data_IF_282294777931
#
_entry.id   IF_282294777931
#
_cell.length_a   1.000
_cell.length_b   1.000
_cell.length_c   1.000
_cell.angle_alpha   90.00
_cell.angle_beta   90.00
_cell.angle_gamma   90.00
#
_symmetry.space_group_name_H-M   'P 1'
#
loop_
_entity.id
_entity.type
_entity.pdbx_description
1 polymer ?
#
# COMPACT_ATOMS: atom_id res chain seq x y z
N UNK A 1 35.58 15.47 82.15
CA UNK A 1 35.41 16.15 80.49
C UNK A 1 34.34 14.96 80.04
N UNK A 2 32.79 15.29 79.01
CA UNK A 2 32.07 14.08 78.84
C UNK A 2 32.15 14.94 77.04
N UNK A 3 32.62 14.77 76.37
CA UNK A 3 32.37 15.11 74.85
C UNK A 3 30.91 14.55 74.45
N UNK A 4 29.72 14.81 73.90
CA UNK A 4 28.98 14.91 73.26
C UNK A 4 29.04 14.80 71.64
N UNK A 5 29.15 13.67 71.34
CA UNK A 5 28.94 13.88 69.61
C UNK A 5 27.54 13.87 68.97
N UNK A 6 27.13 14.91 68.59
CA UNK A 6 25.58 14.99 68.07
C UNK A 6 25.75 13.74 66.53
N UNK A 7 24.74 13.39 66.79
CA UNK A 7 24.54 12.31 65.66
C UNK A 7 23.25 13.14 64.50
N UNK A 8 23.93 13.25 63.04
CA UNK A 8 22.61 13.86 62.48
C UNK A 8 22.71 13.15 61.56
N UNK A 9 20.90 12.55 61.28
CA UNK A 9 20.18 12.13 60.72
C UNK A 9 20.14 13.09 59.58
N UNK A 10 20.74 12.54 58.42
CA UNK A 10 20.63 12.81 56.75
C UNK A 10 18.85 11.54 56.14
N UNK A 11 18.13 12.67 56.25
CA UNK A 11 17.05 11.98 55.61
C UNK A 11 16.99 11.82 54.13
N UNK A 12 16.94 10.48 53.75
CA UNK A 12 17.12 10.57 52.34
C UNK A 12 15.71 10.33 51.32
N UNK A 13 15.44 11.56 51.19
CA UNK A 13 13.87 11.53 50.38
C UNK A 13 13.67 11.00 49.01
N UNK A 14 13.25 9.51 48.64
CA UNK A 14 13.50 9.28 47.67
C UNK A 14 12.09 10.07 47.11
N UNK A 15 12.01 10.64 45.63
CA UNK A 15 10.95 11.67 45.10
C UNK A 15 10.77 10.00 43.71
N UNK A 16 9.50 9.86 43.88
CA UNK A 16 9.12 8.61 42.83
C UNK A 16 8.41 9.41 41.69
N UNK A 17 9.68 10.13 40.86
CA UNK A 17 9.31 10.74 39.77
C UNK A 17 8.14 9.49 39.29
N UNK A 18 7.41 9.95 38.53
CA UNK A 18 6.42 9.39 37.83
C UNK A 18 6.40 9.62 36.06
N UNK A 19 7.05 8.47 35.76
CA UNK A 19 7.34 8.10 34.04
C UNK A 19 5.88 8.37 33.64
N UNK A 20 5.20 9.63 33.15
CA UNK A 20 3.97 9.56 32.00
C UNK A 20 4.86 9.38 30.58
N UNK A 21 4.55 7.78 30.45
CA UNK A 21 5.21 7.27 28.92
C UNK A 21 3.98 7.93 28.08
N UNK A 22 4.65 9.23 27.52
CA UNK A 22 3.71 9.91 26.14
C UNK A 22 3.64 8.62 25.43
N UNK A 23 2.34 7.92 24.83
CA UNK A 23 2.06 7.58 23.82
C UNK A 23 2.43 8.30 22.34
N UNK A 24 3.41 8.15 21.98
CA UNK A 24 3.64 9.05 20.76
C UNK A 24 2.88 8.03 19.62
N UNK A 25 1.90 8.66 19.20
CA UNK A 25 1.08 7.91 18.19
C UNK A 25 1.97 7.81 17.01
N UNK A 26 3.25 7.06 16.81
CA UNK A 26 3.90 6.71 15.78
C UNK A 26 2.44 6.89 14.26
N UNK A 27 2.41 7.71 13.20
CA UNK A 27 1.78 7.75 12.16
C UNK A 27 2.58 7.39 11.08
N UNK A 28 1.74 6.01 10.61
CA UNK A 28 1.91 5.10 9.81
C UNK A 28 2.93 5.94 8.63
N UNK A 29 4.40 5.27 8.74
CA UNK A 29 5.64 5.48 7.88
C UNK A 29 5.16 5.57 6.27
N UNK A 30 4.38 5.23 6.21
CA UNK A 30 3.62 5.20 4.46
C UNK A 30 2.87 6.01 4.51
N UNK A 31 2.79 6.90 3.32
CA UNK A 31 2.08 7.88 3.11
C UNK A 31 0.17 7.50 2.70
N UNK A 32 -0.72 7.63 3.12
CA UNK A 32 -2.37 7.10 3.49
C UNK A 32 -3.09 7.84 3.38
N UNK A 33 -4.49 7.04 3.02
CA UNK A 33 -5.25 7.85 2.74
C UNK A 33 -6.50 7.14 3.21
N UNK A 34 -8.08 7.79 4.22
CA UNK A 34 -8.78 7.18 4.21
C UNK A 34 -9.65 7.49 2.80
N UNK A 35 -10.10 6.35 2.08
CA UNK A 35 -10.90 6.80 1.20
C UNK A 35 -12.85 6.73 1.72
N UNK A 36 -13.39 6.48 0.42
CA UNK A 36 -14.94 6.84 0.48
C UNK A 36 -15.19 5.56 1.17
N UNK A 37 -14.73 4.63 0.89
CA UNK A 37 -15.31 2.65 1.21
C UNK A 37 -14.96 2.93 2.77
N UNK A 38 -14.23 3.63 3.21
CA UNK A 38 -13.76 3.80 4.89
C UNK A 38 -12.52 3.33 5.22
N UNK A 39 -11.77 2.63 4.01
CA UNK A 39 -10.70 1.92 4.70
C UNK A 39 -9.76 2.97 4.21
N UNK A 40 -8.48 2.31 4.86
CA UNK A 40 -6.85 3.36 4.51
C UNK A 40 -6.44 2.89 3.72
N UNK A 41 -5.99 3.53 2.64
CA UNK A 41 -5.22 2.97 1.67
C UNK A 41 -3.85 4.21 1.56
N UNK A 42 -2.70 2.71 0.84
CA UNK A 42 -1.43 3.60 0.76
C UNK A 42 -1.96 4.43 -0.45
N UNK A 43 -1.22 6.11 -0.75
CA UNK A 43 -1.03 6.58 -1.96
C UNK A 43 0.14 6.64 -2.73
N UNK A 44 0.83 5.90 -1.72
CA UNK A 44 2.07 5.44 -3.04
C UNK A 44 1.89 3.68 -3.06
N UNK A 45 3.01 3.53 -4.70
CA UNK A 45 2.90 2.30 -4.95
C UNK A 45 3.82 1.72 -3.74
N UNK A 46 3.92 0.39 -2.98
CA UNK A 46 4.80 -0.50 -2.24
C UNK A 46 6.20 -0.36 -2.89
N UNK A 47 7.27 0.23 -2.29
CA UNK A 47 8.63 -0.13 -2.38
C UNK A 47 9.68 -1.32 -1.49
N UNK A 48 8.89 -1.81 -0.66
CA UNK A 48 9.53 -2.36 -0.01
C UNK A 48 10.69 -3.54 -1.37
N UNK A 49 11.75 -3.45 -0.79
CA UNK A 49 12.95 -4.72 -1.50
C UNK A 49 12.72 -6.31 -0.66
N UNK A 50 12.02 -6.86 -1.47
CA UNK A 50 12.06 -8.74 -0.83
C UNK A 50 12.05 -9.82 -2.17
N UNK A 51 12.10 -10.45 -1.78
CA UNK A 51 12.02 -11.03 -2.66
C UNK A 51 10.99 -11.64 -3.77
N UNK A 52 11.13 -11.86 -4.97
CA UNK A 52 9.67 -11.68 -6.12
C UNK A 52 9.15 -10.00 -6.17
N UNK A 53 10.03 -9.30 -5.35
CA UNK A 53 10.41 -8.12 -6.20
C UNK A 53 11.02 -7.33 -7.23
N UNK A 54 11.27 -5.94 -7.90
CA UNK A 54 11.78 -5.92 -8.63
C UNK A 54 11.56 -4.32 -9.49
N UNK A 55 12.22 -3.42 -10.01
CA UNK A 55 12.20 -2.34 -10.36
C UNK A 55 12.24 -2.67 -11.93
N UNK A 56 11.42 -1.59 -12.55
CA UNK A 56 10.38 -1.66 -13.91
C UNK A 56 12.08 -1.77 -14.49
N UNK A 57 12.17 -2.91 -15.55
CA UNK A 57 13.79 -2.96 -16.36
C UNK A 57 15.02 -2.76 -15.20
N UNK A 58 14.72 -3.40 -13.92
CA UNK A 58 15.96 -3.65 -13.25
C UNK A 58 16.41 -2.16 -13.00
N UNK A 59 15.88 -0.90 -13.50
CA UNK A 59 16.58 0.44 -12.51
C UNK A 59 16.07 0.88 -11.82
N UNK A 60 16.93 1.16 -10.74
CA UNK A 60 16.55 1.60 -9.09
C UNK A 60 15.59 3.18 -9.52
N UNK A 61 15.88 4.20 -10.92
CA UNK A 61 15.40 5.07 -10.73
C UNK A 61 13.70 5.07 -10.98
N UNK A 62 13.44 3.74 -11.73
CA UNK A 62 12.04 3.33 -11.95
C UNK A 62 11.52 3.26 -10.73
N UNK A 63 11.80 2.39 -9.47
CA UNK A 63 11.41 1.92 -8.12
C UNK A 63 11.03 3.40 -7.65
N UNK A 64 12.27 4.35 -7.48
CA UNK A 64 12.07 5.96 -6.70
C UNK A 64 10.77 6.65 -7.45
N UNK A 65 9.96 5.93 -8.85
CA UNK A 65 9.13 6.85 -9.29
C UNK A 65 7.94 6.23 -9.42
N UNK A 66 8.05 4.94 -9.57
CA UNK A 66 6.59 4.27 -9.52
C UNK A 66 6.75 2.82 -8.70
N UNK A 67 7.40 2.65 -7.77
CA UNK A 67 7.28 1.55 -6.67
C UNK A 67 8.12 0.35 -7.59
N UNK A 68 8.14 -0.42 -6.86
CA UNK A 68 8.79 -2.01 -6.98
C UNK A 68 6.99 -2.67 -7.81
N UNK A 69 7.25 -3.37 -8.64
CA UNK A 69 6.76 -4.82 -9.41
C UNK A 69 7.18 -5.61 -8.21
N UNK A 70 5.67 -7.05 -7.59
CA UNK A 70 5.70 -7.85 -7.34
C UNK A 70 5.19 -8.86 -7.24
N UNK A 71 5.58 -10.08 -7.81
CA UNK A 71 4.80 -11.31 -7.63
C UNK A 71 3.76 -11.49 -6.73
N UNK A 72 2.50 -11.94 -6.73
CA UNK A 72 1.40 -12.17 -6.44
C UNK A 72 2.05 -12.69 -4.78
N UNK A 73 3.02 -13.68 -4.46
CA UNK A 73 3.01 -13.99 -3.53
C UNK A 73 3.98 -12.98 -2.58
N UNK A 74 4.66 -12.47 -3.07
CA UNK A 74 5.79 -10.96 -2.63
C UNK A 74 4.53 -9.82 -2.35
N UNK A 75 3.56 -9.18 -2.79
CA UNK A 75 2.90 -8.91 -2.40
C UNK A 75 1.80 -8.70 -1.38
N UNK A 76 1.62 -10.11 -1.60
CA UNK A 76 0.87 -10.02 -0.17
C UNK A 76 2.16 -10.06 1.07
N UNK A 77 3.05 -10.57 0.89
CA UNK A 77 3.58 -10.04 2.19
C UNK A 77 4.33 -8.91 2.27
N UNK A 78 4.29 -8.24 0.98
CA UNK A 78 5.08 -6.50 1.19
C UNK A 78 4.25 -5.96 2.11
N UNK A 79 2.68 -6.32 1.65
CA UNK A 79 1.82 -5.35 2.48
C UNK A 79 1.96 -5.59 4.40
N UNK A 80 2.12 -6.71 4.12
CA UNK A 80 2.30 -7.29 6.17
C UNK A 80 3.69 -6.50 6.51
N UNK A 81 4.30 -6.45 5.46
CA UNK A 81 5.68 -5.36 5.75
C UNK A 81 5.66 -4.16 6.69
N UNK A 82 4.32 -3.68 5.99
CA UNK A 82 4.09 -2.24 6.71
C UNK A 82 3.55 -2.26 8.15
N UNK A 83 3.98 -3.24 8.81
CA UNK A 83 3.26 -3.44 10.25
C UNK A 83 1.61 -3.67 10.30
N UNK A 84 1.01 -3.90 11.32
CA UNK A 84 -0.12 -4.04 11.90
C UNK A 84 -0.97 -3.53 11.01
N UNK A 85 -2.01 -4.81 10.88
CA UNK A 85 -3.45 -4.45 10.02
C UNK A 85 -3.09 -3.81 8.70
N UNK A 86 -2.09 -3.68 7.85
CA UNK A 86 -1.48 -3.53 6.69
C UNK A 86 -2.01 -4.78 5.82
N UNK A 87 -2.23 -4.99 4.63
CA UNK A 87 -2.71 -5.62 3.98
C UNK A 87 -2.80 -5.79 2.67
N UNK A 88 -2.64 -6.71 1.44
CA UNK A 88 -3.22 -6.25 -0.01
C UNK A 88 -5.06 -6.45 0.12
N UNK A 89 -5.31 -5.60 -0.80
CA UNK A 89 -6.66 -5.19 -0.64
C UNK A 89 -7.24 -6.64 -1.13
N UNK A 90 -8.14 -6.77 -1.07
CA UNK A 90 -9.19 -8.26 -1.74
C UNK A 90 -10.16 -7.64 -3.14
N UNK A 91 -10.53 -8.75 -4.05
CA UNK A 91 -11.01 -8.04 -4.97
C UNK A 91 -12.40 -7.36 -4.62
N UNK A 92 -12.83 -7.44 -3.93
CA UNK A 92 -14.27 -6.78 -3.37
C UNK A 92 -13.86 -5.12 -2.75
N UNK A 93 -12.91 -5.43 -2.14
CA UNK A 93 -12.42 -3.59 -1.38
C UNK A 93 -11.79 -2.62 -2.79
N UNK A 94 -11.23 -3.68 -3.78
CA UNK A 94 -10.95 -2.78 -5.21
C UNK A 94 -12.34 -2.19 -5.58
N UNK A 95 -13.00 -3.10 -6.05
CA UNK A 95 -14.75 -2.95 -6.20
C UNK A 95 -15.42 -1.61 -5.96
N UNK A 96 -15.57 -2.01 -4.52
CA UNK A 96 -16.24 -0.91 -3.62
C UNK A 96 -15.40 0.19 -4.07
N UNK A 97 -14.09 0.48 -3.39
CA UNK A 97 -13.32 1.22 -3.86
C UNK A 97 -13.31 2.46 -5.20
N UNK A 98 -13.63 1.29 -6.30
CA UNK A 98 -13.79 2.06 -7.79
C UNK A 98 -15.57 2.19 -7.68
N UNK A 99 -16.32 1.93 -7.43
CA UNK A 99 -17.83 1.92 -7.10
C UNK A 99 -17.97 3.78 -6.61
N UNK A 100 -17.32 4.01 -5.84
CA UNK A 100 -17.39 5.32 -5.38
C UNK A 100 -16.70 5.88 -6.18
N UNK A 101 -16.31 5.74 -7.14
CA UNK A 101 -15.87 6.56 -8.40
C UNK A 101 -16.33 6.47 -9.72
N UNK A 102 -17.65 5.22 -9.70
CA UNK A 102 -18.02 5.26 -11.14
C UNK A 102 -18.25 3.73 -11.22
N UNK A 103 -17.08 2.65 -10.69
CA UNK A 103 -16.99 1.39 -11.04
C UNK A 103 -16.30 0.90 -12.09
N UNK A 104 -15.74 -0.27 -11.95
CA UNK A 104 -14.94 -0.95 -13.46
C UNK A 104 -15.78 -0.77 -14.66
N UNK A 105 -14.80 -1.75 -15.47
CA UNK A 105 -15.23 -0.94 -16.70
C UNK A 105 -16.47 -2.10 -16.92
N UNK A 106 -16.63 -3.31 -16.41
CA UNK A 106 -17.74 -4.14 -16.38
C UNK A 106 -18.77 -3.50 -15.67
N UNK A 107 -18.57 -2.67 -14.69
CA UNK A 107 -19.51 -3.00 -13.49
C UNK A 107 -19.87 -1.33 -13.93
N UNK A 108 -19.88 -0.56 -15.21
CA UNK A 108 -20.44 1.05 -15.51
C UNK A 108 -20.45 1.12 -16.81
N UNK A 109 -21.90 2.15 -16.59
CA UNK A 109 -22.31 3.13 -18.12
C UNK A 109 -21.16 3.23 -18.45
N UNK A 110 -20.06 3.76 -18.11
CA UNK A 110 -18.85 4.57 -18.85
C UNK A 110 -17.46 4.09 -18.99
N UNK A 111 -17.82 2.45 -19.16
CA UNK A 111 -16.65 2.00 -19.17
C UNK A 111 -15.38 2.14 -18.10
N UNK A 112 -15.70 2.44 -17.24
CA UNK A 112 -14.51 2.43 -16.14
C UNK A 112 -13.60 4.17 -16.17
N UNK A 113 -14.45 5.04 -17.23
CA UNK A 113 -13.80 6.35 -17.15
C UNK A 113 -13.55 6.90 -16.25
N UNK A 114 -14.88 7.10 -15.32
CA UNK A 114 -15.11 7.95 -14.00
C UNK A 114 -13.96 7.45 -13.24
N UNK A 115 -14.03 6.04 -12.72
CA UNK A 115 -13.25 5.44 -11.83
C UNK A 115 -11.74 5.79 -12.36
N UNK A 116 -11.10 5.40 -13.53
CA UNK A 116 -9.65 6.18 -14.16
C UNK A 116 -9.39 7.27 -13.42
N UNK A 117 -10.58 8.48 -14.24
CA UNK A 117 -9.81 9.88 -13.80
C UNK A 117 -9.60 9.93 -12.40
N UNK A 118 -10.67 9.44 -11.72
CA UNK A 118 -10.63 10.14 -10.26
C UNK A 118 -9.17 9.40 -9.42
N UNK A 119 -9.07 8.08 -9.43
CA UNK A 119 -8.06 7.41 -8.66
C UNK A 119 -6.92 7.38 -9.74
N UNK A 120 -6.78 7.59 -10.57
CA UNK A 120 -4.87 8.22 -11.30
C UNK A 120 -4.28 8.96 -11.21
N UNK A 121 -2.78 9.10 -10.85
CA UNK A 121 -2.05 10.29 -10.13
C UNK A 121 -2.47 11.80 -10.95
N UNK A 122 -3.14 12.34 -10.01
CA UNK A 122 -3.31 14.00 -10.44
C UNK A 122 -5.19 13.99 -10.08
N UNK A 123 -5.84 12.91 -10.20
CA UNK A 123 -7.43 12.51 -9.92
C UNK A 123 -7.64 13.15 -8.33
N UNK A 124 -9.04 13.32 -8.95
CA UNK A 124 -9.88 13.91 -7.17
C UNK A 124 -9.55 13.32 -6.25
N UNK A 125 -9.19 12.02 -6.17
CA UNK A 125 -9.13 11.06 -4.94
C UNK A 125 -7.83 11.39 -3.92
N UNK A 126 -7.16 11.47 -4.04
CA UNK A 126 -5.72 11.56 -4.02
C UNK A 126 -5.42 9.92 -3.72
N UNK A 127 -5.76 8.91 -4.53
CA UNK A 127 -5.29 7.78 -4.48
C UNK A 127 -3.79 7.32 -5.51
N UNK A 128 -4.01 8.46 -6.07
CA UNK A 128 -2.44 8.98 -7.22
C UNK A 128 -2.25 7.14 -7.87
N UNK A 129 -2.77 6.26 -8.47
CA UNK A 129 -2.44 5.40 -9.33
C UNK A 129 -1.59 6.15 -10.15
N UNK A 130 -0.13 5.26 -10.17
CA UNK A 130 0.87 4.97 -11.16
C UNK A 130 0.75 3.98 -12.65
N UNK A 131 1.13 4.29 -13.33
CA UNK A 131 1.06 3.52 -14.56
C UNK A 131 2.31 3.15 -14.58
N UNK A 132 3.17 2.26 -13.44
CA UNK A 132 4.34 1.69 -13.68
C UNK A 132 4.48 0.26 -14.24
N UNK A 133 3.53 -0.16 -15.40
CA UNK A 133 3.53 -1.28 -16.68
C UNK A 133 3.78 -2.82 -15.18
N UNK A 134 4.21 -3.72 -15.96
CA UNK A 134 4.23 -5.25 -14.82
C UNK A 134 5.30 -5.75 -15.99
N UNK A 135 5.57 -6.68 -15.19
CA UNK A 135 6.65 -7.68 -16.03
C UNK A 135 5.48 -8.84 -16.22
N UNK A 136 5.91 -9.23 -17.30
CA UNK A 136 5.49 -10.62 -17.37
C UNK A 136 6.15 -11.97 -18.14
N UNK A 137 6.17 -13.43 -18.03
CA UNK A 137 7.19 -14.18 -19.21
C UNK A 137 8.86 -13.79 -18.59
N UNK A 138 9.21 -12.68 -17.95
CA UNK A 138 10.25 -11.98 -17.95
C UNK A 138 10.63 -10.62 -18.69
N UNK A 139 9.32 -10.51 -19.19
CA UNK A 139 9.62 -9.11 -20.10
C UNK A 139 8.52 -7.73 -19.44
N UNK A 140 9.46 -6.85 -19.65
CA UNK A 140 9.17 -5.41 -19.00
C UNK A 140 8.03 -5.02 -20.07
N UNK A 141 6.68 -4.30 -19.86
CA UNK A 141 6.18 -4.13 -20.77
C UNK A 141 5.13 -2.37 -19.87
N UNK A 142 4.88 -1.70 -21.15
CA UNK A 142 3.52 -0.88 -20.68
C UNK A 142 3.96 0.64 -19.93
N UNK A 143 5.17 0.16 -19.58
CA UNK A 143 5.67 1.76 -18.43
C UNK A 143 5.06 2.89 -18.74
N UNK A 144 4.42 4.07 -18.43
CA UNK A 144 3.76 4.87 -18.21
C UNK A 144 2.55 5.42 -19.61
N UNK A 145 1.73 3.37 -19.58
CA UNK A 145 0.87 3.52 -20.80
C UNK A 145 -0.36 2.47 -19.68
N UNK A 146 0.15 2.07 -18.74
CA UNK A 146 -0.72 1.10 -17.92
C UNK A 146 -0.17 0.84 -16.47
N UNK A 147 -0.98 0.82 -15.60
CA UNK A 147 -0.62 0.64 -13.78
C UNK A 147 -1.98 -0.53 -13.58
N UNK A 148 -0.47 -1.70 -13.41
CA UNK A 148 -1.29 -3.11 -13.08
C UNK A 148 -1.16 -3.05 -11.25
N UNK A 149 -2.40 -3.25 -10.93
CA UNK A 149 -2.35 -3.70 -9.24
C UNK A 149 -2.91 -5.24 -9.15
N UNK A 150 -1.99 -5.62 -8.22
CA UNK A 150 -2.11 -6.99 -7.35
C UNK A 150 -3.74 -6.68 -6.63
N UNK A 151 -4.87 -7.95 -6.61
CA UNK A 151 -5.58 -8.40 -5.25
C UNK A 151 -5.08 -8.93 -4.71
N UNK A 152 -5.48 -9.93 -3.51
CA UNK A 152 -5.26 -10.48 -2.63
C UNK A 152 -6.43 -11.97 -2.84
N UNK A 153 -7.03 -11.13 -3.84
CA UNK A 153 -8.30 -12.57 -4.19
C UNK A 153 -7.58 -13.80 -5.05
N UNK A 154 -7.63 -15.13 -4.94
CA UNK A 154 -7.31 -16.09 -5.84
C UNK A 154 -8.69 -16.09 -6.82
N UNK A 155 -8.41 -16.11 -7.99
CA UNK A 155 -9.41 -16.89 -9.02
C UNK A 155 -8.94 -18.04 -9.64
N UNK A 156 -8.34 -18.66 -9.61
CA UNK A 156 -7.42 -20.06 -9.76
C UNK A 156 -6.34 -20.32 -8.52
N UNK A 157 -5.55 -22.05 -8.62
CA UNK A 157 -4.42 -21.86 -8.13
C UNK A 157 -3.12 -21.53 -8.47
N UNK A 158 -3.00 -21.10 -9.16
CA UNK A 158 -1.91 -20.12 -10.42
C UNK A 158 -2.02 -18.93 -10.66
N UNK A 159 -3.76 -18.07 -10.82
CA UNK A 159 -3.71 -16.92 -10.36
C UNK A 159 -4.69 -15.77 -9.88
N UNK A 160 -4.65 -15.01 -10.09
CA UNK A 160 -5.16 -13.97 -9.07
C UNK A 160 -5.64 -12.96 -9.91
N UNK A 161 -7.08 -12.08 -9.22
CA UNK A 161 -7.44 -11.15 -9.50
C UNK A 161 -6.76 -9.93 -9.46
N UNK A 162 -6.36 -9.19 -10.88
CA UNK A 162 -5.25 -7.41 -10.50
C UNK A 162 -6.64 -6.33 -11.18
N UNK A 163 -6.61 -5.00 -10.77
CA UNK A 163 -6.68 -4.20 -11.77
C UNK A 163 -5.60 -3.28 -12.90
N UNK A 164 -6.24 -2.82 -13.87
CA UNK A 164 -5.64 -2.13 -14.41
C UNK A 164 -5.77 -0.54 -14.80
N UNK A 165 -5.11 0.14 -14.56
CA UNK A 165 -5.46 1.23 -15.27
C UNK A 165 -5.08 1.33 -16.55
N UNK A 166 -5.45 1.67 -17.80
CA UNK A 166 -5.22 2.00 -18.86
C UNK A 166 -5.15 3.25 -19.61
N UNK A 167 -4.44 3.77 -19.62
CA UNK A 167 -4.11 5.15 -20.16
C UNK A 167 -4.72 5.35 -21.82
N UNK A 168 -4.77 4.33 -22.64
CA UNK A 168 -5.13 4.96 -23.80
C UNK A 168 -6.99 4.76 -24.23
N UNK A 169 -7.52 3.87 -22.98
CA UNK A 169 -8.88 3.74 -22.87
C UNK A 169 -9.45 4.84 -21.84
N UNK A 170 -8.37 5.27 -21.52
CA UNK A 170 -9.00 6.10 -19.86
C UNK A 170 -9.93 5.62 -18.92
N UNK A 171 -9.56 4.05 -18.73
CA UNK A 171 -10.34 2.68 -18.44
C UNK A 171 -9.80 2.29 -16.94
N UNK A 172 -10.92 1.97 -15.75
CA UNK A 172 -10.12 1.22 -14.67
C UNK A 172 -10.92 -0.19 -15.50
N UNK A 173 -9.72 -1.18 -15.61
CA UNK A 173 -10.40 -2.21 -15.47
C UNK A 173 -10.20 -3.28 -15.11
N UNK A 174 -10.45 -4.69 -14.51
CA UNK A 174 -10.66 -5.93 -13.60
C UNK A 174 -10.35 -7.01 -14.40
N UNK A 175 -9.42 -8.05 -14.25
CA UNK A 175 -9.14 -9.39 -14.81
C UNK A 175 -8.95 -9.83 -13.83
N UNK A 176 -9.02 -11.49 -14.34
CA UNK A 176 -9.45 -12.46 -13.67
C UNK A 176 -8.44 -13.60 -13.91
N UNK A 177 -6.92 -13.27 -14.69
CA UNK A 177 -6.54 -14.36 -15.05
C UNK A 177 -4.56 -13.71 -15.07
N UNK A 178 -4.77 -12.76 -13.53
CA UNK A 178 -3.33 -12.49 -13.52
C UNK A 178 -2.37 -13.54 -12.94
N UNK A 179 -1.17 -14.10 -13.61
CA UNK A 179 -0.53 -15.36 -13.33
C UNK A 179 -0.02 -14.70 -11.78
N UNK A 180 0.16 -15.84 -10.99
CA UNK A 180 0.91 -15.33 -9.59
C UNK A 180 2.44 -14.99 -10.10
N UNK A 181 3.24 -15.44 -11.25
CA UNK A 181 4.66 -15.27 -11.50
C UNK A 181 4.92 -14.21 -12.22
N UNK A 182 3.83 -13.35 -13.08
CA UNK A 182 3.22 -11.77 -13.13
C UNK A 182 3.98 -11.09 -11.87
N UNK A 183 4.98 -10.00 -12.60
CA UNK A 183 4.71 -8.95 -11.59
C UNK A 183 4.29 -7.40 -11.75
N UNK A 184 3.47 -6.75 -10.78
CA UNK A 184 2.31 -5.68 -10.67
C UNK A 184 2.70 -4.43 -9.64
N UNK A 185 2.40 -3.78 -9.67
CA UNK A 185 2.18 -2.73 -8.72
C UNK A 185 1.66 -3.12 -7.56
N UNK A 186 1.50 -2.62 -5.90
CA UNK A 186 0.61 -2.70 -5.18
C UNK A 186 0.73 -1.47 -4.16
N UNK A 187 -0.68 -1.62 -4.00
CA UNK A 187 -1.44 -0.22 -2.74
C UNK A 187 -1.72 -1.58 -1.46
N UNK A 188 -1.58 -1.25 -0.48
CA UNK A 188 -2.21 -2.15 0.61
C UNK A 188 -3.12 -1.30 1.36
N UNK A 189 -3.90 -2.03 2.50
CA UNK A 189 -4.96 -1.66 2.60
C UNK A 189 -5.00 -2.23 4.07
N UNK A 190 -6.10 -1.09 5.29
CA UNK A 190 -6.01 -1.82 6.48
C UNK A 190 -7.55 -1.21 7.21
N UNK A 191 -7.82 -1.61 7.46
CA UNK A 191 -9.49 -1.04 7.96
C UNK A 191 -9.68 0.41 9.16
#
# INVERSE_FOLDING_TARGET
MLNRRRVVKIALGIALGSIVAACVAQGSPHPSRRMPDGKQWTTENLNADMDGSRCYGDAEMNCRRYGRLYTWDAALQGCRSLGRGWRLPTDDEWRQLARHHGGVREDSEDSGKAAYAALVRGGRSGFDALLGGDRDNGQYARLEAHGFYWSASESSAVSAWFYNFGKGGSSLNRHREGGKQMAASVRCVKD
#
